data_IF_076099529719
#
_entry.id   IF_076099529719
#
_cell.length_a   1.000
_cell.length_b   1.000
_cell.length_c   1.000
_cell.angle_alpha   90.00
_cell.angle_beta   90.00
_cell.angle_gamma   90.00
#
_symmetry.space_group_name_H-M   'P 1'
#
loop_
_entity.id
_entity.type
_entity.pdbx_description
1 polymer ?
#
# COMPACT_ATOMS: atom_id res chain seq x y z
N UNK A 1 63.90 -76.47 -16.04
CA UNK A 1 63.34 -76.84 -14.86
C UNK A 1 63.36 -75.68 -14.44
N UNK A 2 62.15 -75.43 -13.08
CA UNK A 2 60.81 -75.79 -13.13
C UNK A 2 59.97 -74.65 -12.76
N UNK A 3 58.29 -75.08 -13.21
CA UNK A 3 57.50 -74.11 -12.34
C UNK A 3 57.38 -73.93 -11.10
N UNK A 4 56.75 -73.26 -10.09
CA UNK A 4 54.75 -73.30 -10.50
C UNK A 4 54.60 -71.63 -10.22
N UNK A 5 53.39 -72.02 -10.56
CA UNK A 5 52.07 -71.02 -10.17
C UNK A 5 51.67 -71.32 -8.19
N UNK A 6 51.29 -69.78 -8.12
CA UNK A 6 50.61 -69.54 -6.71
C UNK A 6 49.51 -68.32 -7.20
N UNK A 7 48.40 -68.89 -6.48
CA UNK A 7 47.43 -68.15 -7.15
C UNK A 7 46.44 -67.16 -5.75
N UNK A 8 45.60 -66.47 -6.19
CA UNK A 8 44.80 -65.54 -5.32
C UNK A 8 44.61 -64.63 -4.13
N UNK A 9 44.23 -63.63 -4.23
CA UNK A 9 44.02 -62.61 -3.34
C UNK A 9 43.27 -61.25 -3.76
N UNK A 10 42.26 -61.67 -3.81
CA UNK A 10 41.02 -59.88 -3.82
C UNK A 10 41.58 -58.64 -2.61
N UNK A 11 41.84 -58.04 -2.91
CA UNK A 11 41.42 -56.66 -2.15
C UNK A 11 40.76 -55.56 -3.15
N UNK A 12 40.17 -55.02 -2.09
CA UNK A 12 39.43 -53.81 -3.28
C UNK A 12 40.25 -52.18 -2.78
N UNK A 13 40.23 -51.60 -3.83
CA UNK A 13 40.72 -49.67 -3.30
C UNK A 13 39.48 -49.08 -3.44
N UNK A 14 39.64 -48.19 -2.50
CA UNK A 14 39.41 -46.83 -2.57
C UNK A 14 39.78 -45.94 -3.49
N UNK A 15 38.50 -45.02 -4.30
CA UNK A 15 39.49 -44.18 -4.86
C UNK A 15 39.75 -42.72 -4.68
N UNK A 16 41.31 -42.31 -4.15
CA UNK A 16 41.62 -41.17 -3.76
C UNK A 16 41.83 -40.12 -4.66
N UNK A 17 41.57 -38.84 -4.82
CA UNK A 17 42.16 -37.51 -5.52
C UNK A 17 42.95 -37.69 -6.54
N UNK A 18 42.51 -37.35 -7.70
CA UNK A 18 43.67 -37.42 -8.84
C UNK A 18 43.00 -35.93 -9.69
N UNK A 19 43.06 -34.73 -9.75
CA UNK A 19 43.33 -33.50 -10.78
C UNK A 19 44.27 -33.65 -12.17
N UNK A 20 44.44 -32.54 -12.63
CA UNK A 20 43.22 -32.70 -13.62
C UNK A 20 44.09 -33.08 -14.87
N UNK A 21 42.99 -33.58 -15.86
CA UNK A 21 44.18 -33.15 -17.90
C UNK A 21 42.97 -31.93 -18.44
N UNK A 22 43.83 -31.86 -19.16
CA UNK A 22 42.86 -30.39 -20.23
C UNK A 22 42.31 -30.75 -20.91
N UNK A 23 41.47 -30.19 -21.50
CA UNK A 23 40.17 -30.14 -22.73
C UNK A 23 40.66 -30.45 -24.02
N UNK A 24 39.69 -30.86 -24.89
CA UNK A 24 38.85 -29.81 -25.58
C UNK A 24 37.61 -29.25 -26.22
N UNK A 25 37.74 -28.07 -25.88
CA UNK A 25 36.42 -27.11 -25.88
C UNK A 25 35.75 -27.78 -27.25
N UNK A 26 34.45 -27.81 -27.15
CA UNK A 26 33.39 -28.50 -28.40
C UNK A 26 32.19 -29.33 -27.93
N UNK A 27 31.34 -28.69 -27.06
CA UNK A 27 29.86 -29.14 -26.80
C UNK A 27 29.13 -28.14 -26.35
N UNK A 28 28.83 -26.85 -27.72
CA UNK A 28 27.49 -26.22 -27.42
C UNK A 28 26.66 -27.28 -26.75
N UNK A 29 26.13 -26.71 -25.46
CA UNK A 29 24.54 -26.98 -24.81
C UNK A 29 23.50 -26.45 -25.98
N UNK A 30 22.82 -27.84 -26.79
CA UNK A 30 21.84 -27.41 -27.42
C UNK A 30 20.93 -27.53 -26.24
N UNK A 31 19.92 -26.21 -26.46
CA UNK A 31 18.49 -25.59 -25.73
C UNK A 31 17.75 -27.05 -26.24
N UNK A 32 16.91 -27.61 -26.21
CA UNK A 32 15.82 -28.04 -26.87
C UNK A 32 14.61 -26.94 -27.01
N UNK A 33 14.14 -27.01 -28.51
CA UNK A 33 12.97 -25.89 -28.65
C UNK A 33 12.85 -24.88 -28.73
N UNK A 34 12.94 -24.02 -29.40
CA UNK A 34 12.52 -22.73 -29.94
C UNK A 34 11.95 -23.23 -31.43
N UNK A 35 10.77 -23.10 -30.85
CA UNK A 35 9.87 -22.90 -32.40
C UNK A 35 9.32 -21.59 -32.55
N UNK A 36 9.87 -21.37 -34.18
CA UNK A 36 9.15 -20.22 -34.53
C UNK A 36 7.83 -20.18 -34.55
N UNK A 37 7.26 -18.65 -33.79
CA UNK A 37 5.81 -18.41 -34.08
C UNK A 37 5.29 -18.09 -35.23
N UNK A 38 4.40 -18.43 -36.25
CA UNK A 38 3.76 -18.41 -37.32
C UNK A 38 3.27 -17.27 -37.16
N UNK A 39 3.59 -16.05 -38.04
CA UNK A 39 3.26 -14.94 -38.70
C UNK A 39 1.51 -14.78 -38.63
N UNK A 40 0.91 -14.27 -37.47
CA UNK A 40 -0.52 -14.75 -38.10
C UNK A 40 -1.41 -13.32 -38.75
N UNK A 41 -2.03 -14.01 -39.82
CA UNK A 41 -2.72 -13.12 -40.72
C UNK A 41 -3.35 -11.58 -39.85
N UNK A 42 -3.13 -10.64 -40.61
CA UNK A 42 -3.87 -9.14 -40.04
C UNK A 42 -4.94 -9.58 -40.04
N UNK A 43 -5.88 -8.88 -39.09
CA UNK A 43 -7.36 -9.16 -38.89
C UNK A 43 -8.08 -7.84 -40.21
N UNK A 44 -8.83 -8.21 -40.65
CA UNK A 44 -9.90 -7.70 -41.59
C UNK A 44 -9.82 -6.16 -41.21
N UNK A 45 -9.40 -5.21 -41.87
CA UNK A 45 -9.25 -3.38 -41.64
C UNK A 45 -11.24 -3.46 -42.31
N UNK A 46 -11.89 -3.12 -41.16
CA UNK A 46 -13.42 -2.58 -41.41
C UNK A 46 -14.46 -2.88 -40.68
N UNK A 47 -14.20 -1.65 -39.65
CA UNK A 47 -15.38 -1.54 -38.75
C UNK A 47 -14.91 -0.47 -37.50
N UNK A 48 -15.13 0.74 -37.26
CA UNK A 48 -15.31 2.07 -37.37
C UNK A 48 -14.36 2.18 -35.62
N UNK A 49 -12.93 1.82 -35.89
CA UNK A 49 -12.13 2.05 -34.73
C UNK A 49 -12.36 3.71 -34.26
N UNK A 50 -12.43 4.02 -33.36
CA UNK A 50 -12.43 4.79 -32.79
C UNK A 50 -10.79 5.39 -32.71
N UNK A 51 -10.78 6.44 -34.06
CA UNK A 51 -9.09 6.82 -34.36
C UNK A 51 -9.01 7.71 -32.95
N UNK A 52 -8.53 7.32 -31.82
CA UNK A 52 -7.78 8.52 -30.61
C UNK A 52 -6.88 8.84 -31.18
N UNK A 53 -7.24 10.06 -30.99
CA UNK A 53 -5.77 11.00 -31.34
C UNK A 53 -4.60 10.21 -30.87
N UNK A 54 -3.65 10.37 -31.55
CA UNK A 54 -1.98 10.10 -31.10
C UNK A 54 -1.44 11.54 -30.09
N UNK A 55 -2.28 11.89 -29.81
CA UNK A 55 -2.04 12.83 -28.77
C UNK A 55 -2.37 12.00 -27.09
N UNK A 56 -2.47 11.20 -26.72
CA UNK A 56 -3.02 10.33 -25.66
C UNK A 56 -1.86 9.69 -25.10
N UNK A 57 -1.12 8.94 -25.60
CA UNK A 57 0.54 8.59 -25.38
C UNK A 57 1.29 9.83 -24.63
N UNK A 58 1.20 10.45 -25.62
CA UNK A 58 1.99 12.21 -25.18
C UNK A 58 1.65 13.12 -23.99
N UNK A 59 0.02 13.22 -23.68
CA UNK A 59 -0.47 13.12 -22.72
C UNK A 59 -0.21 12.33 -21.53
N UNK A 60 -0.25 11.17 -21.61
CA UNK A 60 0.25 10.06 -20.55
C UNK A 60 1.46 10.84 -20.42
N UNK A 61 2.66 11.16 -21.07
CA UNK A 61 4.27 10.91 -20.76
C UNK A 61 4.18 12.42 -20.20
N UNK A 62 3.14 13.35 -20.58
CA UNK A 62 3.26 15.12 -19.78
C UNK A 62 2.90 14.79 -18.60
N UNK A 63 1.69 13.64 -17.92
CA UNK A 63 1.52 13.71 -16.84
C UNK A 63 2.01 12.84 -16.02
N UNK A 64 2.74 11.52 -16.67
CA UNK A 64 4.17 10.75 -15.80
C UNK A 64 5.28 11.53 -15.02
N UNK A 65 5.77 12.57 -15.80
CA UNK A 65 6.91 13.61 -16.22
C UNK A 65 6.11 14.53 -15.03
N UNK A 66 5.13 15.21 -14.99
CA UNK A 66 4.34 15.94 -14.07
C UNK A 66 4.19 14.94 -12.63
N UNK A 67 3.83 13.69 -12.70
CA UNK A 67 4.09 13.16 -11.45
C UNK A 67 5.23 13.35 -10.92
N UNK A 68 6.13 13.02 -11.77
CA UNK A 68 7.85 12.72 -11.02
C UNK A 68 8.18 14.36 -10.65
N UNK A 69 7.75 15.70 -11.25
CA UNK A 69 8.27 16.31 -10.69
C UNK A 69 7.52 16.63 -9.11
N UNK A 70 6.59 16.62 -9.26
CA UNK A 70 5.21 16.62 -8.04
C UNK A 70 6.15 15.90 -7.20
N UNK A 71 6.15 14.40 -7.62
CA UNK A 71 7.07 13.35 -6.44
C UNK A 71 8.24 13.79 -5.72
N UNK A 72 9.58 14.74 -6.37
CA UNK A 72 10.46 15.14 -6.00
C UNK A 72 10.23 16.19 -5.45
N UNK A 73 8.96 17.51 -5.54
CA UNK A 73 8.57 18.32 -4.44
C UNK A 73 8.41 17.64 -3.24
N UNK A 74 7.01 16.57 -3.58
CA UNK A 74 7.02 16.06 -2.12
C UNK A 74 7.74 15.35 -1.50
N UNK A 75 9.29 14.38 -2.06
CA UNK A 75 10.30 14.06 -1.15
C UNK A 75 11.22 15.27 -0.59
N UNK A 76 11.45 16.51 -1.41
CA UNK A 76 11.56 17.29 -0.68
C UNK A 76 11.50 18.16 0.07
N UNK A 77 10.04 18.51 0.81
CA UNK A 77 9.18 18.70 1.51
C UNK A 77 9.60 17.57 2.61
N UNK A 78 9.47 16.57 2.42
CA UNK A 78 10.03 15.52 3.46
C UNK A 78 11.36 15.99 4.14
N UNK A 79 12.46 15.88 3.08
CA UNK A 79 13.76 16.34 3.66
C UNK A 79 13.92 17.28 3.89
N UNK A 80 12.97 18.80 3.99
CA UNK A 80 13.76 19.64 4.22
C UNK A 80 13.10 19.44 6.07
N UNK A 81 12.03 18.58 6.37
CA UNK A 81 11.09 18.50 7.77
C UNK A 81 12.52 17.81 8.30
N UNK A 82 13.13 16.42 7.73
CA UNK A 82 14.24 15.89 8.33
C UNK A 82 15.29 16.82 8.49
N UNK A 83 15.84 18.20 8.09
CA UNK A 83 16.79 18.98 8.01
C UNK A 83 17.84 18.03 7.76
N UNK A 84 17.49 17.59 6.05
CA UNK A 84 19.05 17.23 5.55
C UNK A 84 19.42 18.24 4.91
N UNK A 85 21.03 17.85 4.22
CA UNK A 85 21.60 18.78 3.63
C UNK A 85 21.30 18.47 1.76
N UNK A 86 21.99 19.67 1.08
CA UNK A 86 21.70 19.78 -0.41
C UNK A 86 21.62 18.20 -0.73
N UNK A 87 22.93 17.58 -0.75
CA UNK A 87 22.77 16.37 -1.54
C UNK A 87 21.61 15.55 -1.07
N UNK A 88 21.31 15.10 0.51
CA UNK A 88 20.39 14.20 0.92
C UNK A 88 19.04 15.10 0.42
N UNK A 89 18.79 15.85 0.25
CA UNK A 89 17.95 16.61 -0.32
C UNK A 89 16.98 16.26 -1.40
N UNK A 90 18.29 16.73 -2.83
CA UNK A 90 18.28 16.02 -3.97
C UNK A 90 17.90 14.09 -3.92
N UNK A 91 18.82 13.64 -3.40
CA UNK A 91 18.96 12.34 -3.28
C UNK A 91 17.46 11.70 -3.02
N UNK A 92 16.98 12.23 -2.08
CA UNK A 92 15.83 11.76 -1.20
C UNK A 92 14.19 12.06 -2.53
N UNK A 93 14.60 13.17 -3.06
CA UNK A 93 13.75 13.54 -3.93
C UNK A 93 13.76 12.54 -5.55
N UNK A 94 14.55 12.61 -5.87
CA UNK A 94 14.94 11.52 -7.13
C UNK A 94 14.24 10.31 -6.58
N UNK A 95 14.96 10.14 -5.45
CA UNK A 95 14.45 8.52 -4.59
C UNK A 95 13.10 8.15 -4.96
N UNK A 96 12.43 9.44 -4.12
CA UNK A 96 10.96 9.53 -3.99
C UNK A 96 10.43 9.66 -5.44
N UNK A 97 10.94 10.13 -6.48
CA UNK A 97 10.21 10.09 -7.71
C UNK A 97 9.91 9.40 -8.68
N UNK A 98 11.45 8.52 -8.45
CA UNK A 98 11.24 7.63 -9.54
C UNK A 98 11.61 6.09 -9.27
N UNK A 99 11.58 5.63 -7.76
CA UNK A 99 12.23 4.43 -7.24
C UNK A 99 10.78 3.41 -7.58
N UNK A 100 9.32 4.09 -7.22
CA UNK A 100 8.41 3.41 -7.99
C UNK A 100 8.41 2.61 -9.19
N UNK A 101 8.59 3.64 -10.04
CA UNK A 101 8.99 2.72 -11.76
C UNK A 101 9.97 2.30 -11.59
N UNK A 102 11.00 2.42 -11.06
CA UNK A 102 11.98 1.22 -11.05
C UNK A 102 11.75 0.38 -10.40
N UNK A 103 11.55 0.08 -9.27
CA UNK A 103 10.87 -1.32 -8.63
C UNK A 103 10.26 -1.63 -9.89
N UNK A 104 8.95 -1.53 -10.51
CA UNK A 104 8.79 -1.93 -11.39
C UNK A 104 8.97 -2.32 -12.68
N UNK A 105 10.31 -2.01 -13.00
CA UNK A 105 10.42 -1.97 -14.14
C UNK A 105 11.70 -3.01 -14.16
N UNK A 106 12.20 -2.99 -12.75
CA UNK A 106 13.35 -4.30 -12.27
C UNK A 106 12.85 -5.57 -12.00
N UNK A 107 11.48 -5.57 -11.78
CA UNK A 107 10.26 -6.48 -11.23
C UNK A 107 10.37 -7.41 -12.49
N UNK A 108 9.25 -6.41 -13.94
CA UNK A 108 9.27 -7.23 -14.89
C UNK A 108 10.47 -7.52 -16.03
N UNK A 109 12.09 -7.14 -15.56
CA UNK A 109 13.03 -7.55 -16.07
C UNK A 109 13.42 -7.25 -17.69
N UNK A 110 12.06 -6.55 -18.33
CA UNK A 110 12.28 -6.04 -19.73
C UNK A 110 12.88 -4.87 -20.46
N UNK A 111 14.06 -4.79 -19.49
CA UNK A 111 15.60 -3.85 -19.83
C UNK A 111 15.97 -2.95 -18.78
N UNK A 112 16.60 -2.08 -18.97
CA UNK A 112 16.77 -1.02 -18.02
C UNK A 112 15.63 -0.48 -17.82
N UNK A 113 15.39 0.25 -16.33
CA UNK A 113 14.29 1.13 -16.03
C UNK A 113 14.18 2.51 -16.65
N UNK A 114 13.09 2.47 -16.96
CA UNK A 114 12.43 3.64 -18.11
C UNK A 114 13.01 5.10 -17.21
N UNK A 115 12.93 5.35 -16.22
CA UNK A 115 13.55 6.40 -15.60
C UNK A 115 14.78 6.72 -15.65
N UNK A 116 15.84 5.68 -16.09
CA UNK A 116 16.85 5.77 -16.38
C UNK A 116 16.99 5.95 -17.78
N UNK A 117 16.73 5.64 -18.83
CA UNK A 117 16.61 5.54 -19.93
C UNK A 117 16.31 6.93 -20.49
N UNK A 118 15.26 7.67 -20.00
CA UNK A 118 14.83 9.01 -20.46
C UNK A 118 15.38 10.07 -19.62
N UNK A 119 16.81 11.04 -19.72
CA UNK A 119 17.26 12.12 -18.80
C UNK A 119 15.82 12.97 -18.08
N UNK A 120 14.62 13.16 -18.77
CA UNK A 120 13.71 14.27 -18.37
C UNK A 120 13.17 13.76 -17.17
N UNK A 121 13.31 12.21 -16.53
CA UNK A 121 12.64 11.56 -15.34
C UNK A 121 13.69 12.85 -14.49
N UNK A 122 14.59 11.96 -14.15
CA UNK A 122 15.95 12.90 -13.61
C UNK A 122 15.48 14.20 -12.77
N UNK A 123 16.05 15.00 -14.39
CA UNK A 123 15.47 16.87 -14.30
C UNK A 123 14.35 17.21 -14.17
N UNK A 124 13.23 16.19 -13.90
CA UNK A 124 12.28 16.95 -13.05
C UNK A 124 11.87 16.51 -11.87
N UNK A 125 13.24 15.19 -11.45
CA UNK A 125 13.09 15.18 -10.14
C UNK A 125 13.84 16.21 -9.23
N UNK A 126 14.75 16.36 -9.67
CA UNK A 126 15.82 17.05 -9.73
C UNK A 126 15.28 19.03 -9.39
N UNK A 127 14.62 19.49 -10.67
CA UNK A 127 13.25 20.55 -10.61
C UNK A 127 12.65 20.37 -9.69
N UNK A 128 11.61 19.53 -9.06
CA UNK A 128 11.17 18.91 -7.93
C UNK A 128 11.96 19.50 -6.62
N UNK A 129 13.04 19.05 -6.73
CA UNK A 129 13.71 19.17 -5.66
C UNK A 129 14.17 20.69 -5.30
N UNK A 130 14.19 21.51 -6.38
CA UNK A 130 14.79 22.65 -6.43
C UNK A 130 13.73 24.05 -6.14
N UNK A 131 12.69 23.47 -6.38
CA UNK A 131 10.99 24.26 -6.36
C UNK A 131 10.99 23.73 -4.80
N UNK A 132 10.88 22.51 -3.68
CA UNK A 132 10.86 22.24 -2.56
C UNK A 132 11.85 23.02 -1.54
N UNK A 133 12.60 23.14 -2.45
CA UNK A 133 14.03 23.93 -1.38
C UNK A 133 14.01 25.08 -1.03
N UNK A 134 13.28 26.41 -2.22
CA UNK A 134 13.16 27.60 -2.66
C UNK A 134 11.31 28.17 -2.24
N UNK A 135 10.46 26.98 -2.37
CA UNK A 135 8.77 27.26 -2.08
C UNK A 135 8.50 26.85 -0.82
N UNK A 136 8.47 27.58 0.03
CA UNK A 136 7.26 26.89 1.12
C UNK A 136 5.91 26.80 0.68
N UNK A 137 5.53 25.23 0.86
CA UNK A 137 3.89 24.73 0.61
C UNK A 137 3.40 24.85 1.75
N UNK A 138 3.40 25.77 2.59
CA UNK A 138 2.70 25.57 3.93
C UNK A 138 1.46 25.74 4.17
N UNK A 139 0.35 26.66 2.71
CA UNK A 139 -0.68 27.53 3.12
C UNK A 139 -1.72 25.88 2.57
N UNK A 140 -3.33 26.28 3.06
CA UNK A 140 -4.01 25.16 2.91
C UNK A 140 -4.38 25.07 1.36
N UNK A 141 -4.45 25.84 0.25
CA UNK A 141 -4.72 25.81 -0.75
C UNK A 141 -3.40 25.14 -1.70
N UNK A 142 -1.96 25.18 -1.04
CA UNK A 142 -1.04 24.18 -1.77
C UNK A 142 -1.15 23.27 -1.57
N UNK A 143 -1.15 22.42 -0.34
CA UNK A 143 -1.61 21.54 0.68
C UNK A 143 -2.75 20.57 -0.20
N UNK A 144 -3.99 21.37 -0.63
CA UNK A 144 -4.75 20.60 -1.27
C UNK A 144 -4.63 20.37 -3.16
N UNK A 145 -3.79 21.27 -3.60
CA UNK A 145 -3.55 21.42 -4.78
C UNK A 145 -2.06 20.06 -5.06
N UNK A 146 -1.27 19.95 -4.37
CA UNK A 146 -0.31 18.69 -3.93
C UNK A 146 -1.13 17.42 -4.05
N UNK A 147 -2.18 17.23 -3.05
CA UNK A 147 -3.09 15.98 -2.28
C UNK A 147 -3.75 15.78 -3.88
N UNK A 148 -4.39 16.76 -4.55
CA UNK A 148 -5.46 16.67 -5.98
C UNK A 148 -4.34 16.02 -6.95
N UNK A 149 -3.00 16.63 -7.47
CA UNK A 149 -2.18 16.36 -8.13
C UNK A 149 -1.72 14.80 -8.03
N UNK A 150 -1.55 14.53 -6.61
CA UNK A 150 -0.84 13.07 -6.56
C UNK A 150 -2.40 12.03 -6.66
N UNK A 151 -3.15 12.48 -6.21
CA UNK A 151 -4.20 11.50 -6.58
C UNK A 151 -4.42 11.37 -7.70
N UNK A 152 -4.28 11.82 -8.94
CA UNK A 152 -3.98 12.33 -10.68
C UNK A 152 -3.08 11.22 -10.80
N UNK A 153 -1.57 11.54 -10.31
CA UNK A 153 -0.89 10.53 -10.41
C UNK A 153 -0.56 8.83 -10.08
N UNK A 154 -1.15 8.98 -8.91
CA UNK A 154 -1.52 7.84 -8.18
C UNK A 154 -1.98 7.13 -9.38
N UNK A 155 -3.53 7.55 -9.78
CA UNK A 155 -4.34 6.84 -10.89
C UNK A 155 -3.25 5.91 -12.04
N UNK A 156 -2.78 7.10 -12.43
CA UNK A 156 -1.69 6.86 -13.92
C UNK A 156 -0.77 5.85 -13.72
N UNK A 157 -0.24 6.10 -12.53
CA UNK A 157 1.47 5.87 -12.24
C UNK A 157 0.43 3.65 -11.95
N UNK A 158 -0.36 3.90 -11.49
CA UNK A 158 -1.11 2.21 -10.99
C UNK A 158 -1.70 2.17 -12.55
N UNK A 159 -2.34 2.69 -13.41
CA UNK A 159 -2.65 1.81 -14.62
C UNK A 159 -1.48 1.81 -15.54
N UNK A 160 -0.59 2.71 -15.31
CA UNK A 160 0.50 2.24 -16.51
C UNK A 160 1.81 1.05 -16.05
N UNK A 161 1.81 0.68 -14.61
CA UNK A 161 2.40 -0.29 -14.26
C UNK A 161 1.40 -1.59 -14.36
N UNK A 162 -0.09 -1.51 -14.48
CA UNK A 162 -0.55 -3.18 -14.89
C UNK A 162 -0.57 -3.08 -15.97
N UNK A 163 -0.50 -1.91 -17.36
CA UNK A 163 -0.49 -2.36 -18.14
C UNK A 163 1.28 -3.11 -18.74
N UNK A 164 2.26 -2.22 -18.20
CA UNK A 164 3.27 -2.57 -18.39
C UNK A 164 3.95 -4.32 -18.18
N UNK A 165 3.24 -4.20 -17.13
CA UNK A 165 3.00 -5.88 -16.13
C UNK A 165 2.38 -6.87 -17.78
N UNK A 166 1.19 -6.84 -17.94
CA UNK A 166 0.52 -7.16 -18.57
C UNK A 166 1.28 -7.42 -20.34
N UNK A 167 1.55 -6.13 -20.75
CA UNK A 167 2.31 -6.02 -21.89
C UNK A 167 3.80 -7.12 -21.83
N UNK A 168 4.44 -7.10 -20.60
CA UNK A 168 5.57 -8.20 -20.36
C UNK A 168 4.87 -9.48 -20.11
N UNK A 169 3.67 -10.00 -20.55
CA UNK A 169 3.26 -11.39 -20.65
C UNK A 169 2.54 -11.69 -18.85
N UNK A 170 2.50 -11.14 -18.31
CA UNK A 170 2.39 -11.51 -16.94
C UNK A 170 0.85 -11.57 -16.71
N UNK A 171 0.56 -12.64 -15.84
CA UNK A 171 -0.74 -12.71 -15.09
C UNK A 171 -1.12 -12.11 -14.97
N UNK A 172 -2.91 -11.82 -14.68
CA UNK A 172 -3.70 -10.40 -13.70
C UNK A 172 -3.31 -10.51 -12.36
N UNK A 173 -2.87 -11.43 -11.58
CA UNK A 173 -2.25 -10.79 -9.84
C UNK A 173 -1.24 -10.20 -10.44
N UNK A 174 0.10 -10.53 -10.98
CA UNK A 174 1.10 -9.88 -11.02
C UNK A 174 0.83 -8.34 -11.43
N UNK A 175 0.03 -8.36 -12.48
CA UNK A 175 -0.45 -6.92 -12.98
C UNK A 175 -0.97 -6.18 -12.18
N UNK A 176 -2.14 -6.42 -11.20
CA UNK A 176 -2.11 -5.78 -9.84
C UNK A 176 -1.20 -5.09 -8.83
N UNK A 177 -0.77 -6.26 -8.83
CA UNK A 177 0.47 -5.91 -7.63
C UNK A 177 1.42 -5.01 -8.52
N UNK A 178 2.16 -4.98 -9.70
CA UNK A 178 3.06 -3.67 -10.17
C UNK A 178 2.34 -2.90 -10.37
N UNK A 179 0.49 -2.96 -10.84
CA UNK A 179 0.34 -1.30 -10.37
C UNK A 179 0.44 -0.88 -9.39
N UNK A 180 0.03 -1.56 -8.07
CA UNK A 180 -0.12 -0.82 -6.83
C UNK A 180 1.36 -0.50 -6.43
N UNK A 181 2.43 -1.67 -6.79
CA UNK A 181 3.70 -1.32 -6.41
C UNK A 181 4.44 0.18 -7.19
N UNK A 182 3.90 -0.03 -8.28
CA UNK A 182 4.04 1.37 -9.15
C UNK A 182 3.52 2.97 -8.13
N UNK A 183 2.96 2.68 -8.57
CA UNK A 183 2.06 4.30 -7.44
C UNK A 183 2.46 4.62 -6.21
N UNK A 184 2.66 3.39 -4.76
CA UNK A 184 2.81 3.58 -3.97
C UNK A 184 4.32 3.52 -3.49
N UNK A 185 5.31 2.41 -4.14
CA UNK A 185 6.28 2.00 -4.01
C UNK A 185 7.29 3.21 -3.53
N UNK A 186 7.42 4.54 -4.70
CA UNK A 186 8.29 5.56 -4.07
C UNK A 186 8.05 6.06 -2.94
N UNK A 187 6.80 6.35 -2.27
CA UNK A 187 6.60 6.80 -1.14
C UNK A 187 7.08 5.75 -0.38
N UNK A 188 6.83 4.80 -0.22
CA UNK A 188 7.35 3.41 0.72
C UNK A 188 9.08 3.46 0.78
N UNK A 189 9.68 3.78 -0.26
CA UNK A 189 10.94 3.72 -0.29
C UNK A 189 11.40 4.90 0.31
N UNK A 190 10.65 5.97 0.14
CA UNK A 190 11.00 7.62 1.26
C UNK A 190 10.94 7.12 2.57
N UNK A 191 9.65 6.29 2.19
CA UNK A 191 9.35 6.53 4.08
C UNK A 191 9.98 5.42 5.03
N UNK A 192 10.95 4.60 4.47
CA UNK A 192 11.90 3.71 5.03
C UNK A 192 13.19 4.56 5.10
N UNK A 193 13.13 4.76 3.97
CA UNK A 193 15.03 5.90 3.77
C UNK A 193 14.67 6.97 4.87
N UNK A 194 13.56 7.56 5.15
CA UNK A 194 13.95 8.53 6.48
C UNK A 194 13.34 7.94 7.82
N UNK A 195 13.50 6.75 8.08
CA UNK A 195 13.24 5.87 9.11
C UNK A 195 11.76 5.97 9.52
N UNK A 196 10.97 6.09 8.57
CA UNK A 196 9.35 6.37 9.45
C UNK A 196 8.59 5.32 8.44
N UNK A 197 7.33 4.50 9.48
CA UNK A 197 6.61 3.17 8.70
C UNK A 197 6.47 3.71 7.76
N UNK A 198 6.14 3.12 6.55
CA UNK A 198 5.66 3.33 5.25
C UNK A 198 4.03 3.78 5.19
N UNK A 199 3.58 4.71 4.93
CA UNK A 199 1.93 5.71 4.96
C UNK A 199 1.03 4.15 4.71
N UNK A 200 1.48 3.09 3.58
CA UNK A 200 0.90 1.93 2.94
C UNK A 200 0.18 0.73 4.28
N UNK A 201 1.33 1.16 5.44
CA UNK A 201 0.73 0.05 6.46
C UNK A 201 0.01 0.39 7.76
N UNK A 202 -0.59 1.68 7.08
CA UNK A 202 -1.95 1.94 8.24
C UNK A 202 -1.73 3.68 8.35
N UNK A 203 -2.11 3.93 9.52
CA UNK A 203 -2.36 4.71 10.37
C UNK A 203 -2.70 6.51 9.53
N UNK A 204 -2.90 6.46 8.15
CA UNK A 204 -3.21 7.07 7.05
C UNK A 204 -4.71 7.11 6.05
N UNK A 205 -4.90 7.91 5.24
CA UNK A 205 -6.44 7.80 4.46
C UNK A 205 -5.79 6.69 3.84
N UNK A 206 -7.07 6.24 2.83
CA UNK A 206 -6.63 4.97 1.75
C UNK A 206 -5.87 5.56 0.52
N UNK A 207 -4.54 4.89 0.50
CA UNK A 207 -3.43 5.28 -0.89
C UNK A 207 -3.78 4.02 -1.58
N UNK A 208 -3.56 2.85 -0.95
CA UNK A 208 -3.43 1.52 -2.17
C UNK A 208 -4.63 1.25 -2.25
N UNK A 209 -5.68 1.14 -1.29
CA UNK A 209 -7.10 0.75 -2.52
C UNK A 209 -7.28 1.53 -3.83
N UNK A 210 -7.37 2.65 -3.38
CA UNK A 210 -7.49 3.60 -4.74
C UNK A 210 -6.54 3.16 -6.19
N UNK A 211 -5.21 2.79 -5.78
CA UNK A 211 -4.19 2.37 -6.63
C UNK A 211 -4.65 1.01 -7.13
N UNK A 212 -4.78 -0.14 -5.88
CA UNK A 212 -5.39 -1.10 -6.67
C UNK A 212 -6.47 -1.19 -7.19
N UNK A 213 -7.67 -0.54 -7.06
CA UNK A 213 -8.92 -0.27 -8.10
C UNK A 213 -8.47 0.49 -9.53
N UNK A 214 -7.66 1.48 -9.31
CA UNK A 214 -7.08 1.79 -10.94
C UNK A 214 -6.51 0.94 -11.79
N UNK A 215 -5.84 0.08 -11.37
CA UNK A 215 -5.10 -1.28 -11.67
C UNK A 215 -5.80 -2.17 -12.23
N UNK A 216 -6.67 -2.66 -11.70
CA UNK A 216 -7.98 -3.58 -11.41
C UNK A 216 -8.72 -2.94 -12.70
N UNK A 217 -8.79 -1.56 -12.88
CA UNK A 217 -9.63 -0.91 -13.88
C UNK A 217 -8.81 -1.19 -15.03
N UNK A 218 -7.38 -1.12 -15.12
CA UNK A 218 -6.97 -1.51 -16.10
C UNK A 218 -6.89 -2.83 -16.61
N UNK A 219 -6.17 -3.70 -16.24
CA UNK A 219 -6.74 -4.96 -16.45
C UNK A 219 -8.10 -5.31 -17.10
N UNK A 220 -8.93 -5.09 -16.63
CA UNK A 220 -10.62 -5.64 -16.43
C UNK A 220 -10.75 -4.80 -18.23
N UNK A 221 -10.21 -3.65 -18.30
CA UNK A 221 -10.78 -3.30 -19.64
C UNK A 221 -9.57 -3.52 -20.72
N UNK A 222 -8.53 -3.96 -20.37
CA UNK A 222 -7.90 -4.70 -21.22
C UNK A 222 -8.34 -6.25 -21.78
N UNK A 223 -8.29 -6.96 -20.83
CA UNK A 223 -8.75 -8.16 -20.59
C UNK A 223 -10.00 -8.73 -21.38
N UNK A 224 -11.03 -7.30 -21.65
CA UNK A 224 -12.29 -7.52 -22.26
C UNK A 224 -11.95 -6.80 -23.72
N UNK A 225 -10.67 -6.73 -24.36
CA UNK A 225 -10.00 -6.23 -25.75
C UNK A 225 -10.90 -5.10 -25.95
N UNK A 226 -11.26 -4.08 -24.81
CA UNK A 226 -10.92 -2.68 -24.93
C UNK A 226 -9.30 -2.16 -25.27
N UNK A 227 -9.60 -0.76 -25.88
CA UNK A 227 -8.69 -0.31 -26.15
C UNK A 227 -7.58 0.19 -24.55
N UNK A 228 -6.02 -0.31 -24.65
CA UNK A 228 -5.33 0.45 -23.88
C UNK A 228 -5.04 1.72 -23.63
N UNK A 229 -5.02 2.73 -24.39
CA UNK A 229 -5.11 4.05 -24.10
C UNK A 229 -6.33 4.55 -23.24
N UNK A 230 -7.79 3.95 -23.63
CA UNK A 230 -9.01 4.40 -22.58
C UNK A 230 -8.99 3.96 -21.72
N UNK A 231 -8.64 2.31 -21.29
CA UNK A 231 -8.42 1.58 -19.96
C UNK A 231 -7.09 2.67 -18.97
N UNK A 232 -6.30 2.95 -19.61
CA UNK A 232 -5.34 4.00 -18.84
C UNK A 232 -6.00 5.07 -18.66
N UNK A 233 -6.74 5.86 -19.30
CA UNK A 233 -7.71 7.59 -18.89
C UNK A 233 -8.53 6.92 -17.96
N UNK A 234 -9.75 5.81 -18.28
CA UNK A 234 -10.36 4.90 -17.36
C UNK A 234 -10.16 4.91 -15.83
N UNK A 235 -8.49 4.04 -16.31
CA UNK A 235 -8.17 3.63 -14.65
C UNK A 235 -7.54 4.66 -14.03
N UNK A 236 -7.10 6.25 -14.41
CA UNK A 236 -6.15 7.34 -14.15
C UNK A 236 -7.77 7.76 -13.50
N UNK A 237 -9.09 7.93 -13.98
CA UNK A 237 -9.85 8.89 -13.43
C UNK A 237 -10.81 7.93 -12.48
N UNK A 238 -10.70 6.68 -12.38
CA UNK A 238 -10.99 5.56 -10.97
C UNK A 238 -10.48 6.10 -10.00
N UNK A 239 -8.98 5.44 -10.35
CA UNK A 239 -7.51 5.99 -8.80
C UNK A 239 -7.53 7.92 -8.20
N UNK A 240 -7.81 8.42 -9.28
CA UNK A 240 -8.29 10.06 -8.70
C UNK A 240 -9.69 10.39 -8.20
N UNK A 241 -10.27 9.78 -8.78
CA UNK A 241 -11.51 10.14 -7.62
C UNK A 241 -11.84 8.94 -6.37
N UNK A 242 -11.41 8.01 -6.32
CA UNK A 242 -11.27 7.16 -5.48
C UNK A 242 -10.09 7.64 -4.21
N UNK A 243 -8.93 8.17 -4.85
CA UNK A 243 -8.42 8.95 -3.85
C UNK A 243 -8.44 10.30 -3.15
N UNK A 244 -9.17 11.10 -3.89
CA UNK A 244 -9.91 12.41 -3.64
C UNK A 244 -11.42 12.01 -3.13
N UNK A 245 -12.21 11.00 -3.26
CA UNK A 245 -12.82 11.20 -1.89
C UNK A 245 -12.69 10.09 -0.50
N UNK A 246 -11.79 8.92 -1.00
CA UNK A 246 -11.27 8.56 0.30
C UNK A 246 -10.45 10.39 1.01
N UNK A 247 -10.07 11.04 0.74
CA UNK A 247 -9.59 12.05 1.79
C UNK A 247 -10.23 12.64 1.75
N UNK A 248 -11.58 13.21 1.17
CA UNK A 248 -12.46 14.45 1.91
C UNK A 248 -13.50 13.53 2.25
N UNK A 249 -13.64 12.40 2.36
CA UNK A 249 -14.50 11.26 3.36
C UNK A 249 -13.14 11.19 4.63
N UNK A 250 -12.41 11.46 4.46
CA UNK A 250 -11.54 10.90 5.49
C UNK A 250 -11.54 9.07 5.88
N UNK A 251 -11.51 8.87 4.70
CA UNK A 251 -12.02 7.21 5.02
C UNK A 251 -10.28 6.54 5.42
N UNK A 252 -10.36 5.70 6.16
CA UNK A 252 -9.35 4.81 7.31
C UNK A 252 -9.65 3.49 7.35
N UNK A 253 -8.59 2.73 7.11
CA UNK A 253 -8.67 1.31 7.50
C UNK A 253 -8.75 1.24 8.68
N UNK A 254 -9.48 0.07 8.94
CA UNK A 254 -9.62 -0.06 10.44
C UNK A 254 -8.21 -0.77 11.29
N UNK A 255 -7.58 -0.54 11.83
CA UNK A 255 -6.05 -0.85 12.68
C UNK A 255 -6.40 -1.84 13.37
N UNK A 256 -5.85 -2.89 13.63
CA UNK A 256 -5.52 -4.25 15.07
C UNK A 256 -5.90 -3.91 16.17
N UNK A 257 -5.50 -2.53 16.49
CA UNK A 257 -5.20 -1.51 17.56
C UNK A 257 -6.70 -1.44 18.28
N UNK A 258 -7.55 -1.30 17.00
CA UNK A 258 -9.00 -0.91 17.09
C UNK A 258 -9.72 -2.38 17.58
N UNK A 259 -9.32 -3.40 16.72
CA UNK A 259 -9.90 -4.18 17.34
C UNK A 259 -9.61 -5.01 19.01
N UNK A 260 -8.50 -4.74 19.18
CA UNK A 260 -8.03 -5.08 20.59
C UNK A 260 -9.01 -4.44 21.35
N UNK A 261 -8.74 -2.79 20.98
CA UNK A 261 -10.01 -2.07 22.09
C UNK A 261 -11.09 -2.64 21.67
N UNK A 262 -11.95 -2.62 21.06
CA UNK A 262 -13.50 -3.29 20.71
C UNK A 262 -13.33 -4.31 21.69
N UNK A 263 -12.60 -5.39 20.96
CA UNK A 263 -12.35 -6.99 21.84
C UNK A 263 -12.58 -6.72 23.50
N UNK A 264 -11.63 -5.51 24.30
CA UNK A 264 -11.57 -5.37 25.38
C UNK A 264 -12.51 -4.54 25.98
N UNK A 265 -13.57 -4.16 25.44
CA UNK A 265 -14.29 -3.39 25.63
C UNK A 265 -15.92 -3.81 25.80
N UNK A 266 -16.05 -4.87 24.58
CA UNK A 266 -16.35 -6.15 24.74
C UNK A 266 -16.99 -6.99 25.89
N UNK A 267 -15.42 -7.08 26.80
CA UNK A 267 -15.36 -8.29 27.15
C UNK A 267 -15.47 -7.22 28.85
N UNK A 268 -15.22 -6.02 28.77
CA UNK A 268 -15.55 -5.23 30.19
C UNK A 268 -16.81 -5.06 30.42
N UNK A 269 -17.76 -4.57 29.39
CA UNK A 269 -19.07 -4.83 29.40
C UNK A 269 -19.73 -6.05 29.14
N UNK A 270 -19.24 -7.46 29.43
CA UNK A 270 -19.98 -8.49 29.69
C UNK A 270 -19.76 -8.83 30.62
N UNK A 271 -18.25 -8.50 31.86
CA UNK A 271 -17.78 -8.69 32.96
C UNK A 271 -19.03 -7.50 33.72
N UNK A 272 -18.66 -6.21 33.76
CA UNK A 272 -19.71 -5.38 33.89
C UNK A 272 -21.60 -5.20 34.19
N UNK A 273 -21.94 -6.07 32.97
CA UNK A 273 -23.08 -6.70 32.84
C UNK A 273 -23.22 -8.05 33.68
N UNK A 274 -22.71 -8.80 33.60
CA UNK A 274 -22.52 -10.01 34.49
C UNK A 274 -22.73 -9.86 35.79
N UNK A 275 -21.61 -8.92 36.78
CA UNK A 275 -21.22 -7.93 37.99
C UNK A 275 -23.17 -7.61 38.61
N UNK A 276 -23.88 -6.63 36.89
CA UNK A 276 -24.87 -5.94 37.63
C UNK A 276 -25.88 -7.48 37.95
N UNK A 277 -26.04 -7.87 37.00
CA UNK A 277 -27.08 -9.51 36.97
C UNK A 277 -27.12 -10.29 38.50
N UNK A 278 -25.45 -10.13 38.53
CA UNK A 278 -25.08 -10.83 39.94
C UNK A 278 -25.43 -10.31 41.42
N UNK A 279 -25.73 -8.71 41.14
CA UNK A 279 -25.60 -8.01 42.47
C UNK A 279 -27.43 -7.54 42.64
N UNK A 280 -27.63 -7.69 41.53
CA UNK A 280 -29.59 -7.93 41.35
C UNK A 280 -30.40 -9.06 41.73
N UNK A 281 -29.78 -10.16 41.38
CA UNK A 281 -29.94 -11.59 41.59
C UNK A 281 -29.56 -11.83 43.61
N UNK A 282 -28.97 -11.53 43.84
CA UNK A 282 -28.18 -11.25 45.83
C UNK A 282 -29.53 -10.37 46.42
N UNK A 283 -29.79 -9.25 45.78
CA UNK A 283 -30.96 -8.31 46.25
C UNK A 283 -31.97 -8.97 46.39
N UNK A 284 -32.58 -9.99 46.16
CA UNK A 284 -34.43 -10.52 46.62
C UNK A 284 -34.18 -10.91 48.56
N UNK A 285 -34.65 -9.64 49.06
CA UNK A 285 -35.31 -10.50 50.08
C UNK A 285 -36.65 -11.30 50.25
N UNK A 286 -36.27 -12.56 51.16
CA UNK A 286 -37.07 -13.19 51.20
C UNK A 286 -38.44 -12.48 52.06
N UNK A 287 -39.45 -12.11 51.48
CA UNK A 287 -40.75 -11.42 52.22
C UNK A 287 -41.00 -12.88 52.91
N UNK A 288 -40.88 -12.40 53.86
CA UNK A 288 -41.77 -13.42 55.26
C UNK A 288 -42.60 -12.66 55.65
N UNK A 289 -44.13 -13.43 55.08
CA UNK A 289 -45.58 -12.90 55.56
C UNK A 289 -45.35 -12.76 56.76
N UNK A 290 -45.95 -11.49 57.23
CA UNK A 290 -46.06 -10.80 58.59
C UNK A 290 -48.10 -10.79 58.58
N UNK A 291 -48.59 -11.62 59.43
CA UNK A 291 -50.22 -11.09 59.69
C UNK A 291 -50.55 -10.02 60.08
N UNK A 292 -51.50 -9.12 60.04
CA UNK A 292 -51.81 -7.97 60.29
C UNK A 292 -52.68 -7.71 61.41
N UNK A 293 -51.94 -6.47 62.08
CA UNK A 293 -52.25 -6.58 63.39
C UNK A 293 -53.73 -5.56 63.47
N UNK A 294 -54.84 -6.05 64.66
CA UNK A 294 -56.01 -6.00 65.26
C UNK A 294 -56.28 -4.40 65.53
N UNK A 295 -57.23 -3.64 65.16
CA UNK A 295 -57.77 -2.58 64.79
C UNK A 295 -58.14 -1.53 66.34
N UNK A 296 -57.31 -0.70 66.76
CA UNK A 296 -58.14 0.43 67.91
C UNK A 296 -57.32 1.08 68.76
N UNK A 297 -56.71 1.91 68.69
CA UNK A 297 -56.07 2.93 69.51
C UNK A 297 -55.38 4.31 68.82
N UNK A 298 -55.53 5.23 68.58
CA UNK A 298 -56.35 6.34 69.53
C UNK A 298 -55.47 7.73 69.43
N UNK A 299 -55.88 8.50 68.77
CA UNK A 299 -55.54 9.96 67.90
C UNK A 299 -55.14 10.92 69.15
N UNK A 300 -53.89 11.42 68.96
CA UNK A 300 -53.71 12.77 69.64
C UNK A 300 -52.35 13.59 68.93
N UNK A 301 -52.48 14.60 68.25
CA UNK A 301 -51.20 15.61 68.18
C UNK A 301 -51.36 16.80 69.23
N UNK A 302 -50.36 17.65 69.73
CA UNK A 302 -50.43 18.89 68.65
C UNK A 302 -48.87 19.25 68.52
N UNK A 303 -48.87 20.07 67.90
CA UNK A 303 -48.22 21.43 68.61
C UNK A 303 -46.56 21.91 68.21
N UNK A 304 -46.48 22.04 67.03
CA UNK A 304 -45.19 23.71 66.71
C UNK A 304 -44.68 24.19 68.07
N UNK A 305 -43.59 24.54 68.11
CA UNK A 305 -42.65 25.49 68.57
C UNK A 305 -41.31 25.77 67.99
N UNK A 306 -41.45 26.60 66.95
CA UNK A 306 -40.42 27.93 67.17
C UNK A 306 -39.28 28.06 67.26
N UNK A 307 -38.61 29.13 66.33
CA UNK A 307 -37.28 29.65 66.58
C UNK A 307 -35.99 29.13 66.59
N UNK A 308 -35.35 29.71 66.37
CA UNK A 308 -33.38 29.49 66.45
C UNK A 308 -32.40 29.95 65.09
N UNK A 309 -32.24 31.21 64.96
CA UNK A 309 -31.46 32.09 63.77
C UNK A 309 -29.85 31.35 63.74
N UNK A 310 -29.21 31.73 62.74
CA UNK A 310 -27.48 32.09 62.41
C UNK A 310 -27.28 31.18 61.79
N UNK A 311 -26.62 31.70 60.19
CA UNK A 311 -25.13 31.77 60.16
C UNK A 311 -23.90 32.70 60.52
N UNK A 312 -23.00 32.98 59.81
CA UNK A 312 -22.14 32.44 58.92
C UNK A 312 -20.80 32.08 59.23
N UNK A 313 -19.81 31.87 58.38
CA UNK A 313 -18.76 32.28 58.10
C UNK A 313 -17.28 32.09 58.70
N UNK A 314 -16.32 31.61 57.89
CA UNK A 314 -14.91 31.44 58.25
C UNK A 314 -14.47 30.49 59.28
N UNK A 315 -13.01 30.04 58.09
CA UNK A 315 -11.89 30.22 57.97
C UNK A 315 -11.61 29.25 56.70
#
# INVERSE_FOLDING_TARGET
MPTPRVQAGQTHPQPGHGTPSSQPLGAACRCPHHRPVPAGERPPSGGDAVTLPDTLPEVFRVVDLSGVLLNGILGGLIARRKNFDVVGFVVLAILTATAGGILRDVMIQAGPPFALTDPYYLYAACVGALVAWFARFESRPARRLLVVADAVVLGTWAATGAYKALNAGLGVMPALLLGCITAVGGSMIRDVSVGETPAVFGGNKLYAIPAFCAAATQVAVVRLGGNADLALLAATCVGASLCLLAYWRSWKLPVVSDRERRRMERQVSEVVGAGRLGVLRRRRPRVGVVPPPAPGAGVVPPALVAEGEAGPGAE
#
